data_IF_133254283461
#
_entry.id   IF_133254283461
#
_cell.length_a   1.000
_cell.length_b   1.000
_cell.length_c   1.000
_cell.angle_alpha   90.00
_cell.angle_beta   90.00
_cell.angle_gamma   90.00
#
_symmetry.space_group_name_H-M   'P 1'
#
loop_
_entity.id
_entity.type
_entity.pdbx_description
1 polymer ?
#
# COMPACT_ATOMS: atom_id res chain seq x y z
N UNK A 1 -8.51 -3.70 -3.99
CA UNK A 1 -8.99 -3.58 -2.39
C UNK A 1 -8.56 -2.23 -2.47
N UNK A 2 -7.20 -1.81 -2.59
CA UNK A 2 -6.78 -0.30 -2.48
C UNK A 2 -7.86 0.97 -3.12
N UNK A 3 -8.58 1.02 -4.52
CA UNK A 3 -9.09 1.92 -5.32
C UNK A 3 -10.45 2.80 -4.30
N UNK A 4 -10.94 1.39 -3.26
CA UNK A 4 -12.32 2.14 -2.42
C UNK A 4 -11.59 2.95 -1.59
N UNK A 5 -10.54 2.57 -0.67
CA UNK A 5 -9.67 3.24 0.45
C UNK A 5 -9.32 5.13 -0.42
N UNK A 6 -8.87 4.76 -1.54
CA UNK A 6 -8.98 6.56 -1.74
C UNK A 6 -9.41 7.57 -1.28
N UNK A 7 -10.63 7.66 -1.37
CA UNK A 7 -11.78 8.09 -0.43
C UNK A 7 -11.59 8.59 0.77
N UNK A 8 -11.52 7.95 1.49
CA UNK A 8 -10.93 7.25 3.02
C UNK A 8 -9.77 8.09 3.47
N UNK A 9 -8.74 7.62 2.49
CA UNK A 9 -7.36 8.81 3.12
C UNK A 9 -7.26 10.15 2.42
N UNK A 10 -8.09 10.70 1.67
CA UNK A 10 -8.08 11.83 1.55
C UNK A 10 -9.16 12.62 2.22
N UNK A 11 -9.79 11.83 3.01
CA UNK A 11 -10.92 12.16 4.14
C UNK A 11 -10.37 12.01 5.68
N UNK A 12 -9.57 11.12 6.04
CA UNK A 12 -8.93 10.98 6.98
C UNK A 12 -7.58 11.46 7.13
N UNK A 13 -6.96 12.05 6.19
CA UNK A 13 -5.17 12.08 5.97
C UNK A 13 -4.38 11.11 5.98
N UNK A 14 -3.61 11.22 5.71
CA UNK A 14 -2.48 10.56 5.60
C UNK A 14 -1.64 9.55 6.79
N UNK A 15 -1.55 10.07 7.94
CA UNK A 15 -1.63 9.67 9.31
C UNK A 15 -2.49 8.35 9.02
N UNK A 16 -3.94 8.29 8.93
CA UNK A 16 -4.26 6.97 9.10
C UNK A 16 -4.71 6.19 8.11
N UNK A 17 -4.43 7.03 7.18
CA UNK A 17 -4.47 6.29 5.73
C UNK A 17 -3.27 5.34 5.67
N UNK A 18 -2.06 5.90 6.47
CA UNK A 18 -0.47 5.09 6.20
C UNK A 18 -0.75 3.44 6.90
N UNK A 19 -1.72 3.72 8.19
CA UNK A 19 -1.92 2.55 8.90
C UNK A 19 -2.85 1.55 7.85
N UNK A 20 -3.74 2.38 7.02
CA UNK A 20 -4.58 1.44 6.43
C UNK A 20 -3.47 0.78 5.05
N UNK A 21 -3.03 1.28 4.39
CA UNK A 21 -1.99 0.70 3.72
C UNK A 21 -1.19 -0.17 4.26
N UNK A 22 -0.47 -0.10 5.22
CA UNK A 22 -0.06 -1.17 5.78
C UNK A 22 -0.72 -2.64 5.93
N UNK A 23 -1.88 -2.29 6.68
CA UNK A 23 -2.78 -3.69 6.38
C UNK A 23 -2.80 -4.19 5.41
N UNK A 24 -3.16 -3.43 4.17
CA UNK A 24 -3.87 -3.83 2.73
C UNK A 24 -2.44 -4.65 2.23
N UNK A 25 -0.87 -3.98 2.59
CA UNK A 25 -0.04 -4.68 1.74
C UNK A 25 0.27 -5.86 2.42
N UNK A 26 0.03 -6.37 3.92
CA UNK A 26 0.10 -7.60 4.57
C UNK A 26 -0.82 -8.62 4.09
N UNK A 27 -2.61 -8.17 3.94
CA UNK A 27 -3.64 -8.92 3.53
C UNK A 27 -3.31 -8.88 2.10
N UNK A 28 -2.10 -8.51 1.20
CA UNK A 28 -2.19 -8.68 0.12
C UNK A 28 -1.54 -9.54 -0.51
N UNK A 29 -0.09 -9.50 0.60
CA UNK A 29 0.91 -10.81 0.39
C UNK A 29 0.65 -12.53 0.98
N UNK A 30 -0.50 -12.07 2.16
CA UNK A 30 -1.42 -13.78 2.41
C UNK A 30 -2.03 -13.86 1.70
N UNK A 31 -2.92 -12.78 0.61
CA UNK A 31 -3.59 -13.42 -0.39
C UNK A 31 -2.74 -14.01 -1.28
N UNK A 32 -1.69 -13.70 -1.68
CA UNK A 32 -1.08 -13.95 -3.05
C UNK A 32 0.04 -14.74 -2.45
N UNK A 33 0.41 -15.83 -1.26
CA UNK A 33 1.34 -16.83 -1.26
C UNK A 33 2.30 -16.09 -0.58
N UNK A 34 2.40 -14.54 -0.47
CA UNK A 34 3.74 -13.98 -0.08
C UNK A 34 3.68 -14.34 1.60
N UNK A 35 4.64 -14.51 2.06
CA UNK A 35 4.65 -14.55 3.80
C UNK A 35 5.48 -13.39 4.38
N UNK A 36 4.86 -12.70 5.34
CA UNK A 36 5.43 -11.30 5.96
C UNK A 36 6.63 -11.10 6.03
N UNK A 37 7.70 -12.36 5.57
CA UNK A 37 9.08 -11.76 6.16
C UNK A 37 9.24 -11.95 4.73
N UNK A 38 8.98 -12.54 3.70
CA UNK A 38 9.02 -12.36 2.07
C UNK A 38 8.84 -10.84 1.71
N UNK A 39 7.72 -10.07 2.36
CA UNK A 39 6.88 -9.03 1.89
C UNK A 39 7.81 -8.26 2.85
N UNK A 40 8.05 -7.94 3.84
CA UNK A 40 9.21 -7.33 4.69
C UNK A 40 11.22 -7.36 4.25
N UNK A 41 10.89 -8.64 3.25
CA UNK A 41 12.49 -8.35 2.79
C UNK A 41 12.52 -7.82 1.42
N UNK A 42 11.55 -7.42 0.68
CA UNK A 42 10.79 -6.95 -0.64
C UNK A 42 9.65 -6.06 -0.72
N UNK A 43 10.09 -4.70 0.36
CA UNK A 43 8.43 -4.26 0.36
C UNK A 43 8.04 -3.43 -1.00
N UNK A 44 9.47 -3.34 -2.13
CA UNK A 44 9.31 -2.54 -3.12
C UNK A 44 8.34 -3.86 -4.29
N UNK A 45 7.99 -4.74 -3.75
CA UNK A 45 7.41 -5.55 -4.84
C UNK A 45 5.29 -5.07 -4.42
N UNK A 46 5.24 -4.03 -3.39
CA UNK A 46 3.86 -3.68 -3.70
C UNK A 46 3.69 -2.39 -4.62
N UNK A 47 4.90 -1.46 -5.23
CA UNK A 47 4.66 -0.66 -5.88
C UNK A 47 5.54 -1.39 -7.20
N UNK A 48 6.05 -2.19 -7.44
CA UNK A 48 6.43 -3.52 -8.59
C UNK A 48 4.62 -3.94 -9.06
N UNK A 49 3.64 -4.10 -8.15
CA UNK A 49 2.79 -5.13 -8.23
C UNK A 49 1.40 -3.97 -8.78
N UNK A 50 1.45 -2.57 -7.84
CA UNK A 50 0.55 -1.83 -8.19
C UNK A 50 0.85 -0.82 -9.25
N UNK A 51 1.94 -1.19 -9.87
CA UNK A 51 2.36 -0.16 -10.96
C UNK A 51 1.76 -0.94 -12.18
N UNK A 52 2.16 -2.23 -12.53
CA UNK A 52 1.63 -3.38 -13.15
C UNK A 52 0.13 -3.18 -13.20
N UNK A 53 -0.65 -3.56 -12.01
CA UNK A 53 -2.18 -3.71 -11.90
C UNK A 53 -2.46 -2.39 -12.03
N UNK A 54 -2.72 -1.24 -11.63
CA UNK A 54 -3.71 -0.44 -11.25
C UNK A 54 -3.24 1.11 -11.01
N UNK A 55 -2.16 1.49 -12.14
CA UNK A 55 -1.04 2.64 -12.16
C UNK A 55 -1.92 3.99 -11.76
N UNK A 56 -2.67 4.40 -11.88
CA UNK A 56 -3.89 5.24 -11.49
C UNK A 56 -4.01 4.83 -10.07
N UNK A 57 -4.24 4.09 -9.58
CA UNK A 57 -4.65 4.07 -8.32
C UNK A 57 -3.69 4.07 -7.66
N UNK A 58 -2.74 3.47 -7.68
CA UNK A 58 -1.23 3.89 -7.45
C UNK A 58 -0.97 5.28 -6.97
N UNK A 59 -1.05 6.13 -8.16
CA UNK A 59 -0.62 7.76 -7.91
C UNK A 59 -1.64 8.30 -7.28
N UNK A 60 -2.96 8.07 -6.88
CA UNK A 60 -4.08 8.62 -6.43
C UNK A 60 -3.41 8.09 -4.87
N UNK A 61 -2.76 7.09 -4.48
CA UNK A 61 -2.78 6.38 -3.25
C UNK A 61 -1.30 7.42 -2.53
N UNK A 62 0.16 7.77 -3.75
CA UNK A 62 1.15 8.41 -3.16
C UNK A 62 0.84 9.60 -2.68
N UNK A 63 -0.13 10.40 -3.83
CA UNK A 63 -0.86 11.71 -3.57
C UNK A 63 -0.98 11.95 -2.28
N UNK A 64 -2.56 10.80 -2.01
CA UNK A 64 -3.25 10.69 -0.59
C UNK A 64 -2.47 10.38 0.59
N UNK A 65 -1.42 9.94 0.74
CA UNK A 65 -1.17 9.49 1.39
C UNK A 65 0.08 10.03 1.85
N UNK A 66 0.79 11.08 1.07
CA UNK A 66 1.75 12.32 0.59
C UNK A 66 3.07 11.26 0.97
N UNK A 67 3.49 10.06 0.41
CA UNK A 67 4.50 8.84 0.29
C UNK A 67 5.14 8.80 -0.89
N UNK A 68 6.57 8.99 -1.12
CA UNK A 68 7.36 8.40 -2.90
C UNK A 68 7.43 7.63 -3.13
N UNK A 69 6.58 6.45 -2.34
CA UNK A 69 6.36 5.19 -3.18
C UNK A 69 5.40 4.58 -2.13
N UNK A 70 4.76 3.77 -2.05
CA UNK A 70 3.90 2.91 -1.27
C UNK A 70 4.87 2.48 -0.36
N UNK A 71 6.22 1.43 -0.62
CA UNK A 71 6.89 0.60 0.10
C UNK A 71 7.17 1.94 1.17
N UNK A 72 7.34 3.02 1.37
CA UNK A 72 7.40 3.61 2.70
C UNK A 72 6.09 3.63 3.83
N UNK A 73 5.23 2.55 3.58
CA UNK A 73 3.77 3.02 4.35
C UNK A 73 4.10 1.40 4.82
N UNK A 74 5.22 0.27 4.25
CA UNK A 74 4.78 -0.91 4.45
C UNK A 74 6.05 -1.01 5.39
N UNK A 75 5.47 -1.41 6.99
CA UNK A 75 6.63 -1.56 8.38
C UNK A 75 5.90 -2.92 9.18
N UNK A 76 6.61 -3.50 9.45
CA UNK A 76 6.15 -4.44 10.87
C UNK A 76 5.04 -4.22 11.40
N UNK A 77 4.20 -5.03 11.46
CA UNK A 77 2.96 -5.16 12.53
C UNK A 77 3.26 -5.72 13.93
#
# INVERSE_FOLDING_TARGET
MMEPELSNWRVQGPTIGRIGLNLMAHEWALTNGVGNQQLLGDTAVVDRSTSAACPDVRTQALEALELPELAAGVLTL
#
